data_IF_903648972937
#
_entry.id   IF_903648972937
#
_cell.length_a   1.000
_cell.length_b   1.000
_cell.length_c   1.000
_cell.angle_alpha   90.00
_cell.angle_beta   90.00
_cell.angle_gamma   90.00
#
_symmetry.space_group_name_H-M   'P 1'
#
loop_
_entity.id
_entity.type
_entity.pdbx_description
1 polymer ?
#
# COMPACT_ATOMS: atom_id res chain seq x y z
N UNK A 1 55.07 19.50 25.23
CA UNK A 1 53.76 20.25 25.08
C UNK A 1 53.58 19.29 24.02
N UNK A 2 53.75 18.16 23.78
CA UNK A 2 53.08 17.28 23.40
C UNK A 2 51.61 16.28 23.50
N UNK A 3 51.98 16.41 24.91
CA UNK A 3 50.88 15.36 25.81
C UNK A 3 49.63 16.31 25.60
N UNK A 4 50.03 17.66 25.68
CA UNK A 4 48.34 18.93 25.70
C UNK A 4 48.26 18.93 24.15
N UNK A 5 48.93 18.74 23.57
CA UNK A 5 47.88 18.38 21.70
C UNK A 5 47.78 17.03 21.64
N UNK A 6 48.04 16.13 22.14
CA UNK A 6 47.28 14.73 22.33
C UNK A 6 45.86 14.63 22.83
N UNK A 7 45.65 15.61 24.10
CA UNK A 7 44.65 15.69 24.84
C UNK A 7 43.46 16.37 24.06
N UNK A 8 43.70 17.71 23.29
CA UNK A 8 43.46 18.33 22.62
C UNK A 8 42.71 17.62 21.27
N UNK A 9 43.61 16.85 20.93
CA UNK A 9 43.07 16.13 19.40
C UNK A 9 42.28 14.89 19.88
N UNK A 10 42.09 14.57 21.01
CA UNK A 10 41.21 13.84 21.54
C UNK A 10 39.65 13.78 22.19
N UNK A 11 39.81 14.97 22.78
CA UNK A 11 38.72 15.64 22.77
C UNK A 11 37.61 16.35 21.70
N UNK A 12 38.29 17.12 20.36
CA UNK A 12 37.85 16.57 19.39
C UNK A 12 37.70 15.83 18.59
N UNK A 13 38.28 14.77 18.92
CA UNK A 13 37.59 13.26 18.04
C UNK A 13 36.35 12.71 18.86
N UNK A 14 36.31 13.14 20.22
CA UNK A 14 35.41 12.76 20.95
C UNK A 14 33.87 13.25 20.30
N UNK A 15 34.07 14.73 19.84
CA UNK A 15 33.57 15.80 19.91
C UNK A 15 32.38 15.32 18.13
N UNK A 16 33.79 15.48 17.70
CA UNK A 16 33.24 15.01 16.51
C UNK A 16 32.48 13.44 16.42
N UNK A 17 32.78 12.77 16.75
CA UNK A 17 32.08 11.75 17.30
C UNK A 17 30.43 11.55 17.70
N UNK A 18 30.85 12.47 19.08
CA UNK A 18 29.40 13.11 19.37
C UNK A 18 28.14 13.45 18.50
N UNK A 19 28.52 14.51 17.49
CA UNK A 19 27.89 15.01 16.56
C UNK A 19 27.67 14.54 15.51
N UNK A 20 28.33 13.27 14.84
CA UNK A 20 28.23 12.33 14.01
C UNK A 20 27.29 11.22 14.27
N UNK A 21 27.26 10.64 15.72
CA UNK A 21 25.85 9.93 16.15
C UNK A 21 24.66 10.75 16.84
N UNK A 22 24.72 12.13 17.41
CA UNK A 22 23.47 12.74 17.24
C UNK A 22 22.37 13.01 16.13
N UNK A 23 23.77 13.36 14.76
CA UNK A 23 23.43 13.47 13.38
C UNK A 23 22.40 12.01 12.79
N UNK A 24 22.91 10.64 13.17
CA UNK A 24 22.58 9.50 12.60
C UNK A 24 21.25 9.30 13.21
N UNK A 25 21.00 9.03 14.59
CA UNK A 25 20.47 9.16 15.11
C UNK A 25 19.15 10.05 15.39
N UNK A 26 19.11 11.33 15.37
CA UNK A 26 18.05 12.26 14.72
C UNK A 26 17.30 11.73 13.53
N UNK A 27 18.16 11.78 12.76
CA UNK A 27 18.05 11.48 10.68
C UNK A 27 17.14 10.09 10.86
N UNK A 28 17.83 8.91 11.71
CA UNK A 28 16.49 7.48 12.14
C UNK A 28 15.38 7.90 12.55
N UNK A 29 15.44 8.31 13.80
CA UNK A 29 14.07 8.75 14.16
C UNK A 29 13.54 9.68 13.45
N UNK A 30 13.69 10.73 12.52
CA UNK A 30 13.09 11.48 11.81
C UNK A 30 12.09 10.52 10.52
N UNK A 31 13.39 9.38 10.36
CA UNK A 31 12.46 8.90 8.95
C UNK A 31 12.06 7.58 9.37
N UNK A 32 11.57 7.06 10.45
CA UNK A 32 10.99 6.37 11.46
C UNK A 32 9.83 6.94 12.05
N UNK A 33 9.79 7.94 12.33
CA UNK A 33 8.70 8.90 12.33
C UNK A 33 7.42 9.18 10.69
N UNK A 34 8.51 9.33 10.10
CA UNK A 34 7.81 9.60 8.67
C UNK A 34 7.15 8.28 8.08
N UNK A 35 8.00 7.19 8.57
CA UNK A 35 7.35 5.94 8.14
C UNK A 35 5.88 5.61 8.19
N UNK A 36 6.48 5.46 9.96
CA UNK A 36 5.34 5.21 11.18
C UNK A 36 4.20 6.37 11.31
N UNK A 37 4.46 7.06 11.03
CA UNK A 37 3.28 7.98 10.93
C UNK A 37 2.10 7.95 10.48
N UNK A 38 1.05 7.57 10.93
CA UNK A 38 -0.24 7.43 10.13
C UNK A 38 -0.41 8.09 8.72
N UNK A 39 -0.03 7.63 7.58
CA UNK A 39 -0.39 8.82 6.24
C UNK A 39 -1.61 9.17 6.44
N UNK A 40 -2.10 10.18 6.84
CA UNK A 40 -3.59 10.90 6.77
C UNK A 40 -3.88 11.13 5.36
N UNK A 41 -2.98 11.46 4.61
CA UNK A 41 -3.61 11.40 3.48
C UNK A 41 -3.58 10.03 2.82
N UNK A 42 -3.46 9.04 3.33
CA UNK A 42 -3.86 7.80 2.49
C UNK A 42 -5.29 7.18 2.78
N UNK A 43 -6.18 8.02 3.71
CA UNK A 43 -7.30 7.48 4.39
C UNK A 43 -7.77 7.25 3.49
N UNK A 44 -8.85 8.22 2.47
CA UNK A 44 -9.55 8.55 0.99
C UNK A 44 -9.09 7.13 0.23
N UNK A 45 -7.62 6.98 -0.46
CA UNK A 45 -7.25 6.01 -1.28
C UNK A 45 -7.37 4.65 -0.68
N UNK A 46 -6.57 4.51 0.74
CA UNK A 46 -6.61 3.35 1.41
C UNK A 46 -8.70 2.49 1.40
N UNK A 47 -9.40 3.80 1.64
CA UNK A 47 -10.89 3.28 1.39
C UNK A 47 -11.23 2.72 0.16
N UNK A 48 -10.96 3.56 -0.85
CA UNK A 48 -10.80 3.37 -2.04
C UNK A 48 -10.56 2.43 -3.07
N UNK A 49 -9.15 2.12 -2.52
CA UNK A 49 -8.66 0.85 -2.78
C UNK A 49 -8.94 -0.25 -1.93
N UNK A 50 -9.68 -0.69 -0.87
CA UNK A 50 -9.98 -1.78 -0.20
C UNK A 50 -11.53 -2.42 -0.83
N UNK A 51 -12.42 -1.22 -1.27
CA UNK A 51 -13.84 -1.43 -1.96
C UNK A 51 -13.45 -1.74 -3.04
N UNK A 52 -12.20 -1.48 -4.23
CA UNK A 52 -11.56 -2.17 -5.37
C UNK A 52 -11.33 -3.46 -5.54
N UNK A 53 -10.78 -3.46 -4.07
CA UNK A 53 -10.31 -5.15 -4.14
C UNK A 53 -11.27 -5.86 -3.64
N UNK A 54 -12.09 -5.59 -2.90
CA UNK A 54 -13.26 -6.37 -1.93
C UNK A 54 -14.35 -6.97 -3.78
N UNK A 55 -14.59 -5.56 -4.09
CA UNK A 55 -15.03 -6.27 -5.71
C UNK A 55 -14.35 -6.90 -6.62
N UNK A 56 -13.17 -6.71 -6.72
CA UNK A 56 -12.42 -7.63 -7.83
C UNK A 56 -12.62 -9.20 -6.72
N UNK A 57 -12.45 -9.29 -6.12
CA UNK A 57 -12.07 -10.73 -5.30
C UNK A 57 -13.64 -11.62 -5.06
N UNK A 58 -14.76 -10.87 -6.27
CA UNK A 58 -15.79 -11.40 -6.30
C UNK A 58 -15.49 -12.81 -7.07
N UNK A 59 -15.75 -14.04 -6.99
CA UNK A 59 -15.17 -15.13 -7.76
C UNK A 59 -16.67 -15.27 -8.59
N UNK A 60 -16.31 -14.91 -10.05
CA UNK A 60 -17.78 -15.10 -11.26
C UNK A 60 -17.03 -16.12 -11.82
N UNK A 61 -16.69 -17.11 -11.06
CA UNK A 61 -16.10 -18.74 -12.03
C UNK A 61 -14.77 -18.60 -13.09
N UNK A 62 -14.23 -17.95 -12.52
CA UNK A 62 -13.04 -17.37 -14.04
C UNK A 62 -13.48 -16.75 -15.27
N UNK A 63 -14.90 -16.81 -15.01
CA UNK A 63 -15.28 -16.24 -16.64
C UNK A 63 -16.57 -14.89 -16.27
N UNK A 64 -15.75 -14.44 -15.83
CA UNK A 64 -16.42 -13.20 -15.45
C UNK A 64 -15.53 -12.06 -14.81
N UNK A 65 -16.30 -10.69 -14.49
CA UNK A 65 -15.41 -10.11 -13.57
C UNK A 65 -16.41 -8.67 -12.58
N UNK A 66 -15.99 -8.56 -11.76
CA UNK A 66 -17.03 -7.25 -11.16
C UNK A 66 -16.41 -6.05 -10.77
N UNK A 67 -17.14 -4.91 -11.85
CA UNK A 67 -16.66 -3.62 -11.72
C UNK A 67 -17.36 -2.98 -10.77
N UNK A 68 -16.95 -1.81 -9.93
CA UNK A 68 -17.47 -1.05 -8.96
C UNK A 68 -18.30 -0.26 -9.32
N UNK A 69 -18.33 0.32 -10.66
CA UNK A 69 -19.25 0.98 -11.44
C UNK A 69 -20.44 -0.09 -12.10
N UNK A 70 -20.27 -1.26 -12.10
CA UNK A 70 -21.18 -2.16 -13.05
C UNK A 70 -22.80 -2.06 -12.33
N UNK A 71 -23.58 -2.84 -13.10
CA UNK A 71 -24.63 -2.73 -13.18
C UNK A 71 -25.28 -3.19 -11.37
N UNK A 72 -26.11 -2.82 -10.79
CA UNK A 72 -26.56 -2.83 -9.39
C UNK A 72 -27.06 -4.08 -9.95
N UNK A 73 -27.47 -5.16 -9.04
CA UNK A 73 -28.42 -6.03 -8.54
C UNK A 73 -29.89 -5.64 -7.80
N UNK A 74 -30.33 -6.22 -7.26
CA UNK A 74 -31.21 -6.24 -6.32
C UNK A 74 -30.90 -5.99 -5.05
N UNK A 75 -29.84 -6.26 -4.97
CA UNK A 75 -28.96 -6.06 -3.92
C UNK A 75 -28.34 -4.92 -3.53
N UNK A 76 -28.61 -4.00 -4.68
CA UNK A 76 -27.49 -2.95 -4.68
C UNK A 76 -26.35 -2.65 -4.93
N UNK A 77 -25.68 -4.13 -4.96
CA UNK A 77 -24.54 -4.33 -5.39
C UNK A 77 -24.24 -4.64 -6.72
N UNK A 78 -23.42 -4.60 -7.25
CA UNK A 78 -22.69 -4.79 -8.91
C UNK A 78 -22.16 -6.16 -8.83
N UNK A 79 -23.14 -7.27 -9.88
CA UNK A 79 -23.10 -8.43 -10.07
C UNK A 79 -21.64 -8.51 -11.27
N UNK A 80 -21.84 -9.84 -11.62
CA UNK A 80 -20.52 -10.37 -12.92
C UNK A 80 -20.95 -9.91 -13.56
N UNK A 81 -19.99 -9.32 -14.64
CA UNK A 81 -20.03 -8.85 -16.03
C UNK A 81 -19.34 -10.41 -16.41
N UNK A 82 -19.73 -11.06 -17.38
CA UNK A 82 -19.73 -12.55 -17.83
C UNK A 82 -19.12 -12.06 -19.60
N UNK A 83 -17.82 -12.87 -19.34
CA UNK A 83 -17.15 -12.98 -20.76
C UNK A 83 -18.16 -13.66 -21.89
N UNK A 84 -17.80 -13.64 -23.51
CA UNK A 84 -18.51 -13.53 -24.43
C UNK A 84 -18.86 -15.26 -23.92
N UNK A 85 -20.04 -15.85 -23.94
CA UNK A 85 -20.57 -16.82 -24.03
C UNK A 85 -20.38 -17.66 -23.02
N UNK A 86 -20.64 -17.04 -22.04
CA UNK A 86 -20.98 -17.04 -20.38
C UNK A 86 -21.61 -15.99 -19.69
N UNK A 87 -22.83 -17.00 -19.27
CA UNK A 87 -23.95 -16.76 -18.23
C UNK A 87 -24.27 -17.40 -16.81
N UNK A 88 -25.23 -16.51 -16.56
CA UNK A 88 -25.51 -16.68 -15.10
C UNK A 88 -24.67 -15.96 -13.80
N UNK A 89 -25.12 -16.11 -12.52
CA UNK A 89 -25.13 -14.75 -11.71
C UNK A 89 -23.41 -14.88 -11.07
N UNK A 90 -23.12 -16.11 -11.61
CA UNK A 90 -21.48 -15.98 -11.33
C UNK A 90 -20.34 -16.24 -12.38
N UNK A 91 -21.56 -16.49 -13.63
CA UNK A 91 -20.72 -16.70 -14.97
C UNK A 91 -20.65 -18.27 -15.52
N UNK A 92 -20.92 -19.24 -14.32
CA UNK A 92 -21.00 -20.82 -14.83
C UNK A 92 -21.15 -21.34 -16.08
N UNK A 93 -22.23 -20.90 -16.73
CA UNK A 93 -22.87 -21.58 -17.69
C UNK A 93 -22.42 -21.35 -18.32
N UNK A 94 -21.59 -21.92 -20.01
CA UNK A 94 -21.66 -21.89 -21.49
C UNK A 94 -22.47 -21.62 -22.09
N UNK A 95 -23.01 -20.47 -22.40
CA UNK A 95 -23.71 -20.66 -23.65
C UNK A 95 -23.11 -20.99 -25.18
N UNK A 96 -23.99 -21.63 -25.86
CA UNK A 96 -23.57 -21.73 -27.43
C UNK A 96 -22.96 -20.80 -28.20
N UNK A 97 -24.19 -19.72 -28.22
CA UNK A 97 -24.62 -18.46 -28.58
C UNK A 97 -23.18 -18.08 -29.26
N UNK A 98 -22.12 -17.86 -29.93
CA UNK A 98 -21.54 -17.12 -30.23
C UNK A 98 -21.85 -15.78 -31.98
N UNK A 99 -22.53 -15.11 -31.40
CA UNK A 99 -22.76 -13.87 -32.61
C UNK A 99 -22.16 -12.79 -32.41
#
# INVERSE_FOLDING_TARGET
MERARRGRAAAGFLVLLTLLCSSLLLNALFLAHYILSPSHGLSWALRAAREAEAVAAVDCSGHGQVFLDGVAGEDGRPGCECNACFAGPDCPLRTPDYR
#
